data_IF_339553955871
#
_entry.id   IF_339553955871
#
_cell.length_a   1.000
_cell.length_b   1.000
_cell.length_c   1.000
_cell.angle_alpha   90.00
_cell.angle_beta   90.00
_cell.angle_gamma   90.00
#
_symmetry.space_group_name_H-M   'P 1'
#
loop_
_entity.id
_entity.type
_entity.pdbx_description
1 polymer ?
#
# COMPACT_ATOMS: atom_id res chain seq x y z
N UNK A 1 -6.21 19.86 5.24
CA UNK A 1 -6.36 18.73 4.09
C UNK A 1 -4.83 17.80 4.09
N UNK A 2 -5.08 16.58 4.63
CA UNK A 2 -4.08 16.06 5.31
C UNK A 2 -3.48 15.24 3.89
N UNK A 3 -2.10 14.94 3.47
CA UNK A 3 -1.95 13.79 2.41
C UNK A 3 -1.12 12.61 2.61
N UNK A 4 -1.37 11.44 2.44
CA UNK A 4 -0.91 10.37 3.01
C UNK A 4 -0.35 9.73 1.44
N UNK A 5 0.74 8.75 1.57
CA UNK A 5 1.31 8.82 0.62
C UNK A 5 0.98 7.14 0.83
N UNK A 6 0.52 5.85 0.22
CA UNK A 6 1.09 4.62 0.56
C UNK A 6 1.82 4.25 -0.79
N UNK A 7 3.12 3.27 -0.13
CA UNK A 7 3.80 2.06 -1.31
C UNK A 7 3.44 1.03 -0.78
N UNK A 8 2.80 0.49 -1.58
CA UNK A 8 2.48 -0.92 -1.75
C UNK A 8 2.76 -2.03 -2.60
N UNK A 9 2.86 -3.13 -2.63
CA UNK A 9 3.28 -4.29 -3.48
C UNK A 9 2.18 -4.75 -4.41
N UNK A 10 2.46 -4.83 -5.88
CA UNK A 10 0.95 -4.75 -7.12
C UNK A 10 -0.11 -5.99 -6.17
N UNK A 11 -1.09 -6.04 -7.06
CA UNK A 11 -2.23 -6.78 -7.05
C UNK A 11 -3.33 -6.89 -6.05
N UNK A 12 -3.34 -5.59 -4.82
CA UNK A 12 -4.16 -5.27 -3.83
C UNK A 12 -5.52 -5.11 -4.28
N UNK A 13 -6.83 -6.24 -4.06
CA UNK A 13 -7.93 -6.14 -4.80
C UNK A 13 -8.78 -5.09 -4.27
N UNK A 14 -9.98 -4.60 -5.16
CA UNK A 14 -10.53 -3.45 -4.79
C UNK A 14 -10.98 -3.02 -4.09
N UNK A 15 -11.86 -3.92 -3.26
CA UNK A 15 -12.45 -3.87 -1.92
C UNK A 15 -11.28 -3.92 -0.67
N UNK A 16 -10.35 -4.79 -0.86
CA UNK A 16 -9.12 -4.41 0.16
C UNK A 16 -8.71 -3.06 0.03
N UNK A 17 -8.62 -2.11 -1.02
CA UNK A 17 -8.19 -0.71 -1.28
C UNK A 17 -9.10 0.43 -0.18
N UNK A 18 -10.36 -0.36 -0.91
CA UNK A 18 -11.47 0.83 -0.26
C UNK A 18 -11.26 0.56 1.09
N UNK A 19 -11.72 -0.43 1.39
CA UNK A 19 -11.14 -0.57 3.09
C UNK A 19 -10.23 -0.16 3.69
N UNK A 20 -9.02 -0.06 3.48
CA UNK A 20 -7.62 0.38 3.83
C UNK A 20 -8.02 2.03 3.59
N UNK A 21 -8.20 2.40 2.42
CA UNK A 21 -8.27 4.35 2.39
C UNK A 21 -9.19 4.52 3.72
N UNK A 22 -10.57 3.95 3.50
CA UNK A 22 -11.66 3.98 4.29
C UNK A 22 -11.30 4.59 5.68
N UNK A 23 -10.39 3.55 6.30
CA UNK A 23 -10.04 3.25 7.93
C UNK A 23 -8.94 4.18 8.00
N UNK A 24 -8.00 4.16 6.70
CA UNK A 24 -6.98 5.24 7.15
C UNK A 24 -7.26 6.85 7.33
N UNK A 25 -8.59 7.29 6.38
CA UNK A 25 -9.10 8.55 6.08
C UNK A 25 -9.86 8.54 7.66
N UNK A 26 -10.36 7.76 8.27
CA UNK A 26 -11.06 8.00 9.77
C UNK A 26 -9.82 8.06 10.76
N UNK A 27 -8.69 7.69 10.98
CA UNK A 27 -7.97 7.57 11.57
C UNK A 27 -7.22 8.97 11.66
N UNK A 28 -6.61 9.58 10.42
CA UNK A 28 -6.24 11.09 10.03
C UNK A 28 -7.63 11.98 10.73
N UNK A 29 -8.32 11.95 10.06
CA UNK A 29 -9.38 12.61 10.83
C UNK A 29 -9.47 13.01 12.37
N UNK A 30 -9.97 11.33 13.06
CA UNK A 30 -9.62 11.43 14.11
C UNK A 30 -8.26 12.26 15.00
N UNK A 31 -7.01 12.08 14.31
CA UNK A 31 -6.30 12.66 15.09
C UNK A 31 -5.90 14.16 14.47
N UNK A 32 -6.61 14.81 13.49
CA UNK A 32 -5.95 15.78 13.14
C UNK A 32 -7.40 16.66 13.18
N UNK A 33 -8.79 16.50 12.74
CA UNK A 33 -9.86 17.69 13.10
C UNK A 33 -9.67 18.57 11.57
N UNK A 34 -8.16 18.36 10.26
CA UNK A 34 -7.73 19.80 9.57
C UNK A 34 -8.80 19.18 8.21
N UNK A 35 -10.16 18.80 8.20
CA UNK A 35 -10.50 18.65 6.93
C UNK A 35 -10.16 17.66 5.90
N UNK A 36 -10.44 18.05 4.93
CA UNK A 36 -10.88 16.22 3.89
C UNK A 36 -9.23 15.74 3.93
N UNK A 37 -9.15 14.23 3.88
CA UNK A 37 -8.40 13.85 3.56
C UNK A 37 -7.52 13.41 2.48
N UNK A 38 -6.56 13.22 1.99
CA UNK A 38 -5.88 12.94 0.32
C UNK A 38 -5.13 11.92 0.33
N UNK A 39 -5.26 10.58 -0.15
CA UNK A 39 -4.65 10.03 -0.07
C UNK A 39 -4.26 9.33 -2.09
N UNK A 40 -2.82 9.20 -2.07
CA UNK A 40 -2.31 8.08 -2.91
C UNK A 40 -1.56 7.10 -2.48
N UNK A 41 -2.40 6.15 -3.43
CA UNK A 41 -1.48 4.45 -3.40
C UNK A 41 -0.51 4.29 -4.76
N UNK A 42 0.45 4.12 -4.54
CA UNK A 42 1.25 3.19 -5.66
C UNK A 42 1.60 1.94 -4.92
N UNK A 43 1.89 1.43 -6.37
CA UNK A 43 1.75 0.33 -6.75
C UNK A 43 3.59 -0.51 -7.32
N UNK A 44 4.06 -1.08 -6.61
CA UNK A 44 5.74 -1.39 -7.04
C UNK A 44 5.60 -2.66 -7.56
N UNK A 45 6.02 -3.38 -8.68
CA UNK A 45 6.74 -4.59 -9.18
C UNK A 45 7.96 -4.88 -7.92
N UNK A 46 7.91 -6.52 -8.01
CA UNK A 46 8.96 -6.33 -7.16
C UNK A 46 10.85 -6.09 -7.94
N UNK A 47 10.78 -6.09 -9.25
CA UNK A 47 12.27 -6.23 -9.84
C UNK A 47 12.04 -4.21 -9.48
N UNK A 48 11.26 -3.77 -9.00
CA UNK A 48 11.39 -2.22 -8.63
C UNK A 48 11.66 -2.00 -7.38
N UNK A 49 11.64 -2.75 -5.97
CA UNK A 49 11.80 -2.71 -5.04
C UNK A 49 12.86 -3.43 -4.36
N UNK A 50 14.02 -2.73 -3.50
CA UNK A 50 14.93 -3.60 -3.04
C UNK A 50 15.25 -3.33 -1.14
N UNK A 51 15.69 -4.50 -0.69
CA UNK A 51 15.80 -4.08 0.83
C UNK A 51 17.33 -4.67 0.80
N UNK A 52 17.67 -4.52 1.79
CA UNK A 52 19.15 -4.78 1.98
C UNK A 52 20.24 -5.17 0.86
N UNK A 53 19.81 -4.37 -0.10
CA UNK A 53 20.55 -4.32 -1.68
C UNK A 53 20.67 -5.33 -2.06
N UNK A 54 18.71 -6.06 -2.15
CA UNK A 54 18.88 -7.36 -3.42
C UNK A 54 16.84 -6.71 -3.80
N UNK A 55 17.11 -6.73 -4.80
CA UNK A 55 15.72 -6.80 -5.20
C UNK A 55 14.86 -7.48 -5.00
N UNK A 56 12.83 -7.38 -4.27
CA UNK A 56 12.47 -8.35 -3.97
C UNK A 56 11.94 -9.51 -4.68
N UNK A 57 12.16 -9.25 -6.50
CA UNK A 57 12.35 -10.18 -7.37
C UNK A 57 12.82 -11.53 -6.76
N UNK A 58 13.82 -11.43 -6.12
CA UNK A 58 15.07 -12.64 -6.13
C UNK A 58 14.38 -13.18 -4.47
N UNK A 59 13.38 -12.78 -3.95
CA UNK A 59 12.88 -13.12 -2.07
C UNK A 59 11.93 -13.88 -2.56
N UNK A 60 12.07 -14.95 -2.13
CA UNK A 60 11.13 -16.63 -2.58
C UNK A 60 9.92 -16.07 -1.65
N UNK A 61 10.06 -15.69 -0.86
CA UNK A 61 8.60 -15.14 0.28
C UNK A 61 8.04 -13.88 -0.02
N UNK A 62 8.37 -12.96 -1.15
CA UNK A 62 8.14 -11.62 -1.49
C UNK A 62 7.35 -12.98 -2.47
N UNK A 63 7.36 -13.33 -3.34
CA UNK A 63 7.02 -13.96 -4.80
C UNK A 63 5.77 -14.89 -4.27
N UNK A 64 5.83 -15.55 -3.19
CA UNK A 64 5.01 -16.45 -2.70
C UNK A 64 3.44 -15.18 -2.18
N UNK A 65 4.27 -14.15 -1.00
CA UNK A 65 3.07 -13.81 -0.40
C UNK A 65 2.39 -12.84 -2.05
N UNK A 66 3.05 -12.28 -3.17
CA UNK A 66 2.80 -11.16 -4.58
C UNK A 66 1.13 -12.22 -4.69
N UNK A 67 1.82 -14.14 -5.00
CA UNK A 67 0.66 -15.01 -5.64
C UNK A 67 -0.60 -14.63 -4.72
N UNK A 68 -0.51 -14.41 -3.19
CA UNK A 68 -1.89 -14.89 -2.69
C UNK A 68 -2.45 -13.37 -2.52
N UNK A 69 -1.79 -12.01 -2.49
CA UNK A 69 -2.50 -11.14 -2.58
C UNK A 69 -3.03 -10.98 -4.12
N UNK A 70 -2.67 -11.47 -5.06
CA UNK A 70 -3.62 -11.32 -6.79
C UNK A 70 -4.59 -12.67 -6.51
N UNK A 71 -4.54 -13.42 -5.87
CA UNK A 71 -5.94 -14.41 -5.77
C UNK A 71 -6.84 -13.92 -5.24
#
# INVERSE_FOLDING_TARGET
MPVCFIEAPPGIRTEAKKKMVEKITIAIDEAYHIGDTLIFLREYPAENVAMDGKLQSENPKILEALKKISA
#
